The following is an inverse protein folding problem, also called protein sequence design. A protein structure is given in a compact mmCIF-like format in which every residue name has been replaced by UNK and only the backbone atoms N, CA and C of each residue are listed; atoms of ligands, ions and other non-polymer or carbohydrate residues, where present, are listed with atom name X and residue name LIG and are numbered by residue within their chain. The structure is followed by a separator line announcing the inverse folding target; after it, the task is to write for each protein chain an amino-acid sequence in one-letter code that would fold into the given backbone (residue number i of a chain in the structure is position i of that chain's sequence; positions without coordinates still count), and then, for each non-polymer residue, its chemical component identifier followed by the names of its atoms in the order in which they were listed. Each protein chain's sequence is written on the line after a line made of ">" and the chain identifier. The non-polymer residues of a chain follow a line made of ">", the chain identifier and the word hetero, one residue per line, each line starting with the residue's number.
data_IF_814851874111
#
_entry.id   IF_814851874111
#
_cell.length_a   1.000
_cell.length_b   1.000
_cell.length_c   1.000
_cell.angle_alpha   90.00
_cell.angle_beta   90.00
_cell.angle_gamma   90.00
#
_symmetry.space_group_name_H-M   'P 1'
#
loop_
_entity.id
_entity.type
_entity.pdbx_description
1 polymer ?
#
# COMPACT_ATOMS: atom_id res chain seq x y z
N UNK A 1 -15.76 -8.09 -18.35
CA UNK A 1 -14.37 -8.13 -18.54
C UNK A 1 -13.29 -8.02 -17.19
N UNK A 2 -12.80 -8.80 -16.66
CA UNK A 2 -11.70 -8.17 -15.45
C UNK A 2 -10.53 -7.85 -16.16
N UNK A 3 -9.84 -6.84 -16.14
CA UNK A 3 -8.77 -6.58 -16.12
C UNK A 3 -7.80 -7.31 -15.36
N UNK A 4 -7.31 -7.94 -15.34
CA UNK A 4 -5.80 -8.86 -15.32
C UNK A 4 -4.74 -7.43 -14.51
N UNK A 5 -5.82 -6.90 -13.50
CA UNK A 5 -4.38 -5.91 -12.86
C UNK A 5 -3.51 -6.98 -12.41
N UNK A 6 -2.14 -6.63 -13.68
CA UNK A 6 -1.04 -7.35 -13.27
C UNK A 6 -0.47 -6.50 -11.90
N UNK A 7 -0.43 -7.85 -11.06
CA UNK A 7 0.51 -7.44 -9.13
C UNK A 7 1.59 -7.11 -9.82
N UNK A 8 2.02 -5.37 -9.87
CA UNK A 8 3.58 -5.24 -9.90
C UNK A 8 4.79 -5.85 -9.18
N UNK A 9 4.00 -5.90 -8.15
CA UNK A 9 4.96 -6.53 -6.86
C UNK A 9 4.63 -7.95 -6.16
N UNK A 10 5.59 -9.02 -6.74
CA UNK A 10 5.05 -10.31 -6.49
C UNK A 10 5.70 -11.12 -4.88
N UNK A 11 7.09 -9.66 -4.54
CA UNK A 11 7.00 -9.87 -3.21
C UNK A 11 7.44 -8.78 -2.30
N UNK A 12 7.67 -8.51 -1.05
CA UNK A 12 8.09 -7.46 -0.37
C UNK A 12 9.66 -6.82 -0.87
N UNK A 13 10.27 -7.28 -1.09
CA UNK A 13 11.52 -7.04 -1.81
C UNK A 13 11.29 -6.16 -2.94
N UNK A 14 10.30 -6.50 -3.99
CA UNK A 14 10.35 -5.43 -4.98
C UNK A 14 9.11 -4.21 -4.80
N UNK A 15 8.90 -4.21 -3.57
CA UNK A 15 8.19 -2.86 -2.78
C UNK A 15 8.94 -2.28 -2.33
N UNK A 16 10.05 -2.62 -1.37
CA UNK A 16 11.22 -2.02 -0.95
C UNK A 16 12.04 -1.54 -1.73
N UNK A 17 12.17 -2.02 -3.14
CA UNK A 17 13.04 -1.44 -4.22
C UNK A 17 12.28 -0.38 -4.87
N UNK A 18 11.36 -0.63 -5.19
CA UNK A 18 10.35 0.36 -5.67
C UNK A 18 10.07 1.94 -4.78
N UNK A 19 10.46 1.71 -3.68
CA UNK A 19 10.40 2.75 -2.41
C UNK A 19 11.87 3.58 -2.32
N UNK A 20 12.76 2.94 -3.11
CA UNK A 20 14.41 3.03 -2.71
C UNK A 20 14.69 3.06 -1.69
N UNK A 21 14.85 2.15 -0.89
CA UNK A 21 14.53 1.98 0.31
C UNK A 21 15.72 0.75 0.75
N UNK A 22 16.68 1.41 1.34
CA UNK A 22 18.29 0.72 1.66
C UNK A 22 17.78 0.11 3.11
N UNK A 23 18.06 -1.42 2.73
CA UNK A 23 17.38 -2.41 3.24
C UNK A 23 16.35 -2.34 4.71
N UNK A 24 15.14 -2.29 4.08
CA UNK A 24 14.17 -1.88 4.71
C UNK A 24 13.74 -3.21 5.64
N UNK A 25 13.05 -2.91 6.37
CA UNK A 25 12.34 -4.12 7.45
C UNK A 25 10.60 -3.80 6.49
N UNK A 26 10.16 -4.88 7.10
CA UNK A 26 8.53 -4.80 6.80
C UNK A 26 7.59 -3.76 7.50
N UNK A 27 7.74 -3.14 8.68
CA UNK A 27 7.12 -2.36 9.19
C UNK A 27 7.82 -0.94 8.41
N UNK A 28 8.94 -0.34 7.83
CA UNK A 28 9.18 0.65 7.18
C UNK A 28 8.48 0.55 5.42
N UNK A 29 8.31 -0.76 5.30
CA UNK A 29 7.56 -0.98 3.48
C UNK A 29 5.96 -0.12 4.92
N UNK A 30 5.40 -0.60 5.13
CA UNK A 30 4.00 -0.73 6.17
C UNK A 30 3.58 0.62 6.17
N UNK A 31 4.54 1.59 6.80
CA UNK A 31 4.57 3.03 7.32
C UNK A 31 4.26 3.61 5.96
N UNK A 32 5.08 3.16 4.90
CA UNK A 32 5.28 4.44 4.19
C UNK A 32 4.09 4.07 3.04
N UNK A 33 3.47 3.12 2.59
CA UNK A 33 2.35 2.43 2.06
C UNK A 33 1.45 3.21 3.05
N UNK A 34 0.97 2.95 4.00
CA UNK A 34 -0.04 3.97 4.84
C UNK A 34 -0.04 5.71 4.51
N UNK A 35 1.48 5.91 4.76
CA UNK A 35 1.57 7.48 4.69
C UNK A 35 1.24 7.76 2.97
N UNK A 36 1.89 6.80 1.83
CA UNK A 36 0.97 6.98 0.45
C UNK A 36 -0.11 6.86 0.38
N UNK A 37 -1.12 6.04 0.96
CA UNK A 37 -1.95 5.47 1.09
C UNK A 37 -2.96 6.68 1.19
N UNK A 38 -2.69 7.35 2.10
CA UNK A 38 -3.69 8.64 2.72
C UNK A 38 -3.38 9.85 1.51
N UNK A 39 -2.69 10.22 0.54
CA UNK A 39 -2.31 10.72 -0.46
C UNK A 39 -4.19 11.04 -0.84
N UNK A 40 -4.72 12.05 -1.41
CA UNK A 40 -6.00 11.99 -1.46
C UNK A 40 -6.54 11.56 -2.74
N UNK A 41 -5.37 11.39 -3.45
CA UNK A 41 -5.96 10.40 -5.11
C UNK A 41 -5.71 8.74 -4.67
N UNK A 42 -5.43 8.40 -3.66
CA UNK A 42 -4.94 6.75 -3.47
C UNK A 42 -6.09 7.09 -2.35
N UNK A 43 -6.42 7.45 -1.19
CA UNK A 43 -7.64 7.47 -0.55
C UNK A 43 -9.10 7.80 -0.68
N UNK A 44 -9.81 8.19 -2.17
CA UNK A 44 -10.88 8.62 -2.20
C UNK A 44 -10.80 7.08 -3.12
N UNK A 45 -10.29 6.21 -3.50
CA UNK A 45 -10.10 4.95 -3.96
C UNK A 45 -9.97 3.46 -3.95
N UNK A 46 -9.22 3.84 -2.57
CA UNK A 46 -8.59 2.66 -1.57
C UNK A 46 -8.44 2.87 -0.46
N UNK A 47 -9.29 2.67 0.87
CA UNK A 47 -8.85 3.18 1.91
C UNK A 47 -9.14 1.82 2.78
N UNK A 48 -8.87 0.64 2.29
CA UNK A 48 -8.33 -0.67 3.03
C UNK A 48 -7.17 -0.75 3.56
N UNK A 49 -6.04 0.48 3.39
CA UNK A 49 -4.94 0.26 3.69
C UNK A 49 -4.86 1.07 5.44
N UNK A 50 -5.94 1.73 5.95
CA UNK A 50 -6.36 1.95 7.21
C UNK A 50 -6.40 1.07 8.05
N UNK A 51 -5.54 0.88 9.05
CA UNK A 51 -5.06 -0.37 10.08
C UNK A 51 -4.31 -1.04 9.65
N UNK A 52 -3.62 -1.56 8.33
CA UNK A 52 -2.91 -2.39 7.71
C UNK A 52 -1.82 -2.75 8.78
N UNK A 53 -0.81 -1.41 9.47
CA UNK A 53 -0.45 -1.84 10.51
C UNK A 53 -0.65 -2.88 11.91
N UNK A 54 -2.15 -2.28 12.24
CA UNK A 54 -2.53 -2.85 13.44
C UNK A 54 -2.94 -4.33 13.65
N UNK A 55 -3.04 -4.90 12.52
CA UNK A 55 -3.32 -6.45 12.16
C UNK A 55 -1.76 -7.11 12.13
N UNK A 56 -0.75 -6.25 11.99
CA UNK A 56 0.66 -7.28 11.47
C UNK A 56 0.87 -7.76 13.00
N UNK A 57 1.50 -8.49 12.99
CA UNK A 57 2.75 -9.44 14.23
C UNK A 57 3.66 -8.74 14.20
N UNK A 58 4.04 -7.96 15.57
CA UNK A 58 5.37 -7.60 15.57
C UNK A 58 6.94 -8.39 15.17
N UNK A 59 6.39 -9.57 15.71
CA UNK A 59 7.38 -10.69 14.86
C UNK A 59 8.08 -10.54 13.37
N UNK A 60 7.11 -10.41 12.37
CA UNK A 60 6.92 -10.11 11.50
C UNK A 60 7.74 -8.69 11.18
N UNK A 61 6.89 -7.50 11.52
CA UNK A 61 7.45 -6.27 11.14
C UNK A 61 8.51 -5.46 11.21
N UNK A 62 9.30 -6.69 12.13
CA UNK A 62 10.37 -6.52 12.73
C UNK A 62 11.53 -6.98 12.25
N UNK A 63 11.29 -8.17 10.50
CA UNK A 63 12.35 -8.39 10.10
C UNK A 63 12.32 -7.45 9.19
N UNK A 64 13.77 -7.85 8.36
CA UNK A 64 14.34 -6.91 7.43
C UNK A 64 13.69 -7.96 5.78
N UNK A 65 13.21 -7.06 4.82
CA UNK A 65 12.75 -7.68 3.66
C UNK A 65 13.52 -8.38 2.91
N UNK A 66 14.73 -8.46 2.90
CA UNK A 66 15.64 -9.61 2.09
C UNK A 66 16.19 -10.71 3.02
N UNK A 67 15.73 -10.60 4.17
CA UNK A 67 16.55 -11.90 5.19
C UNK A 67 15.06 -12.65 5.58
N UNK A 68 13.89 -12.37 5.04
CA UNK A 68 12.89 -13.20 5.38
C UNK A 68 13.35 -15.05 4.71
N UNK A 69 13.17 -15.69 5.56
CA UNK A 69 13.08 -17.20 5.12
C UNK A 69 11.49 -17.91 4.68
N UNK A 70 12.12 -18.96 4.12
CA UNK A 70 10.73 -19.31 3.80
C UNK A 70 9.56 -20.00 4.58
N UNK A 71 10.40 -20.66 6.16
CA UNK A 71 9.30 -20.44 7.58
C UNK A 71 8.53 -19.29 7.65
N UNK A 72 9.00 -18.21 7.60
CA UNK A 72 8.61 -16.95 8.24
C UNK A 72 7.67 -16.73 7.30
N UNK A 73 8.02 -16.97 5.93
CA UNK A 73 6.86 -16.78 4.95
C UNK A 73 5.90 -17.38 4.89
N UNK A 74 5.87 -18.93 5.10
CA UNK A 74 4.54 -19.71 5.17
C UNK A 74 3.80 -19.58 6.23
N UNK A 75 4.49 -18.97 7.63
CA UNK A 75 3.95 -18.79 8.85
C UNK A 75 2.82 -17.44 8.70
N UNK A 76 3.60 -16.15 7.93
CA UNK A 76 3.03 -15.10 7.59
C UNK A 76 2.35 -15.12 6.38
N UNK A 77 2.23 -15.81 5.26
CA UNK A 77 1.51 -15.77 4.21
C UNK A 77 0.27 -14.87 3.72
N UNK A 78 -0.90 -14.93 4.61
CA UNK A 78 -1.63 -14.16 4.62
C UNK A 78 -1.42 -12.20 4.97
N UNK A 79 -0.91 -12.07 5.88
CA UNK A 79 -0.08 -11.01 6.40
C UNK A 79 1.02 -10.11 5.16
N UNK A 80 1.62 -11.25 4.67
CA UNK A 80 2.54 -11.00 3.43
C UNK A 80 1.76 -10.76 2.46
N UNK A 81 0.61 -11.62 1.92
CA UNK A 81 -0.07 -11.38 0.81
C UNK A 81 -0.68 -10.03 0.74
N UNK A 82 -1.51 -9.67 2.07
CA UNK A 82 -2.30 -8.60 2.98
C UNK A 82 -1.66 -6.90 1.93
N UNK A 83 -0.03 -7.09 2.79
CA UNK A 83 0.67 -6.18 2.22
C UNK A 83 0.97 -5.61 0.92
N UNK A 84 1.25 -7.15 0.12
CA UNK A 84 1.36 -7.32 -1.13
C UNK A 84 0.29 -6.36 -2.39
N UNK A 85 -1.47 -7.05 -1.43
CA UNK A 85 -1.97 -6.10 -2.03
C UNK A 85 -2.54 -4.93 -2.33
N UNK A 86 -2.43 -4.77 -0.72
CA UNK A 86 -2.46 -3.45 -0.38
C UNK A 86 -0.99 -2.44 -1.36
N UNK A 87 -0.26 -2.41 -1.18
CA UNK A 87 1.08 -2.18 -2.13
C UNK A 87 0.44 -1.87 -3.75
N UNK A 88 0.10 -3.07 -4.46
CA UNK A 88 -0.11 -3.11 -5.67
C UNK A 88 -2.15 -2.27 -5.78
N UNK A 89 -2.83 -1.96 -5.25
CA UNK A 89 -3.73 -1.50 -5.25
C UNK A 89 -3.16 0.27 -5.07
N UNK A 90 -2.56 0.47 -3.85
CA UNK A 90 -1.76 1.96 -3.83
C UNK A 90 -1.61 2.62 -4.70
N UNK A 91 -0.25 1.68 -5.50
CA UNK A 91 0.45 2.23 -6.55
C UNK A 91 0.03 2.24 -7.77
N UNK A 92 -1.05 1.40 -8.12
CA UNK A 92 -2.26 1.66 -9.00
C UNK A 92 -2.79 2.91 -9.11
N UNK A 93 -3.30 3.20 -7.80
CA UNK A 93 -4.04 4.64 -7.89
C UNK A 93 -3.30 5.67 -7.74
N UNK A 94 -1.99 5.61 -7.25
CA UNK A 94 -1.14 6.40 -7.51
C UNK A 94 -0.51 7.15 -9.05
N UNK A 95 -0.01 6.36 -9.73
CA UNK A 95 0.58 5.68 -10.72
C UNK A 95 -0.53 6.25 -12.09
N UNK A 96 -2.02 5.82 -12.24
CA UNK A 96 -3.00 5.94 -13.10
C UNK A 96 -2.91 7.26 -13.16
N UNK A 97 -3.51 7.72 -14.73
CA UNK A 97 -4.04 8.97 -14.99
C UNK A 97 -5.47 9.16 -14.52
N UNK A 98 -5.75 10.09 -13.72
CA UNK A 98 -7.29 10.61 -13.68
C UNK A 98 -7.74 11.17 -14.94
N UNK A 99 -8.88 11.07 -14.74
CA UNK A 99 -10.07 11.46 -15.43
C UNK A 99 -10.77 13.11 -14.60
N UNK A 100 -11.07 13.53 -15.41
CA UNK A 100 -12.12 14.52 -14.90
C UNK A 100 -13.06 14.23 -13.92
N UNK A 101 -13.86 12.99 -13.77
CA UNK A 101 -14.73 12.39 -13.49
C UNK A 101 -14.00 12.05 -11.74
N UNK A 102 -12.47 11.48 -11.90
CA UNK A 102 -11.81 11.10 -10.82
C UNK A 102 -11.50 12.18 -10.11
N UNK A 103 -11.42 13.33 -10.65
CA UNK A 103 -10.25 14.64 -10.22
C UNK A 103 -11.65 15.47 -8.80
N UNK A 104 -12.88 15.07 -9.80
CA UNK A 104 -14.33 15.55 -9.20
C UNK A 104 -14.16 14.89 -7.92
N UNK A 105 -14.24 13.34 -7.96
CA UNK A 105 -14.35 12.56 -7.05
C UNK A 105 -13.70 12.86 -5.85
N UNK A 106 -12.22 13.31 -6.19
CA UNK A 106 -11.23 13.71 -5.43
C UNK A 106 -11.45 14.56 -4.58
N UNK A 107 -11.63 15.63 -5.23
CA UNK A 107 -12.44 16.98 -4.63
C UNK A 107 -13.61 17.03 -3.55
N UNK A 108 -14.35 16.24 -4.29
CA UNK A 108 -15.99 15.68 -2.94
C UNK A 108 -15.17 15.46 -2.17
N UNK A 109 -14.71 14.45 -2.11
CA UNK A 109 -13.79 13.96 -0.60
C UNK A 109 -13.31 14.48 -0.03
N UNK A 110 -11.71 15.54 -0.55
CA UNK A 110 -11.67 16.63 0.65
C UNK A 110 -12.57 17.29 0.89
N UNK A 111 -13.89 17.99 0.05
CA UNK A 111 -14.46 18.67 0.90
C UNK A 111 -15.40 17.97 1.88
N UNK A 112 -15.74 16.53 2.17
CA UNK A 112 -16.00 15.56 2.85
C UNK A 112 -15.25 15.55 4.17
N UNK A 113 -14.20 15.54 4.27
CA UNK A 113 -13.00 15.56 5.21
C UNK A 113 -13.04 16.89 5.68
N UNK A 114 -13.62 17.61 5.49
CA UNK A 114 -13.11 19.20 5.87
C UNK A 114 -11.67 19.80 5.62
N UNK A 115 -11.41 19.21 4.19
CA UNK A 115 -9.65 19.69 3.54
C UNK A 115 -9.34 20.63 2.49
N UNK A 116 -11.14 20.98 2.22
CA UNK A 116 -11.28 22.08 1.63
C UNK A 116 -10.83 23.26 2.51
N UNK A 117 -9.82 24.27 2.92
CA UNK A 117 -9.82 25.30 3.43
C UNK A 117 -9.77 26.49 1.79
N UNK A 118 -10.56 27.02 1.81
CA UNK A 118 -10.56 28.17 1.10
C UNK A 118 -9.25 29.19 1.59
#
# INVERSE_FOLDING_TARGET
>A
MARNRRHQFDNLSDVGDKLDLDNPTVENIVDILVHIGNLDQVYTFHDDFLGLKDDLPQELLSQNVHELDDDTLDKYSDAVSEILDNANEIFYHLEREHSESDLEEIQEERKRLGLDND
#
